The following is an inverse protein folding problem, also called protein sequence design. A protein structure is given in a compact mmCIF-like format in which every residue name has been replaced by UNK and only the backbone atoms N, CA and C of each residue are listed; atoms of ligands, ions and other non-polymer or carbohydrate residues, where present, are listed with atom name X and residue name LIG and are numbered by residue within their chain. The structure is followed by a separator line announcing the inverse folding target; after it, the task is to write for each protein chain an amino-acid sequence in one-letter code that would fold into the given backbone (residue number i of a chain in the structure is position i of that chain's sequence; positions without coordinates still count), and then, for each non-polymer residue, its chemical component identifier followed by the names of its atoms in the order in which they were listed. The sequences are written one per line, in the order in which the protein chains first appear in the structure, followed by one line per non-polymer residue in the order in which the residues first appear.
data_IF_808362249569
#
_entry.id   IF_808362249569
#
_cell.length_a   1.000
_cell.length_b   1.000
_cell.length_c   1.000
_cell.angle_alpha   90.00
_cell.angle_beta   90.00
_cell.angle_gamma   90.00
#
_symmetry.space_group_name_H-M   'P 1'
#
loop_
_entity.id
_entity.type
_entity.pdbx_description
1 polymer ?
#
# COMPACT_ATOMS: atom_id res chain seq x y z
N UNK A 1 -19.87 -2.81 -19.72
CA UNK A 1 -19.18 -4.19 -19.31
C UNK A 1 -18.72 -3.87 -17.92
N UNK A 2 -18.90 -3.88 -16.84
CA UNK A 2 -17.57 -4.14 -15.80
C UNK A 2 -16.19 -4.93 -16.41
N UNK A 3 -14.80 -4.14 -16.36
CA UNK A 3 -13.62 -4.72 -16.38
C UNK A 3 -13.33 -5.00 -14.49
N UNK A 4 -13.11 -6.34 -14.21
CA UNK A 4 -12.34 -6.65 -13.26
C UNK A 4 -10.60 -6.62 -13.20
N UNK A 5 -10.14 -6.06 -12.53
CA UNK A 5 -9.39 -6.27 -12.14
C UNK A 5 -8.25 -6.73 -11.17
N UNK A 6 -7.16 -7.23 -11.33
CA UNK A 6 -6.79 -8.03 -10.39
C UNK A 6 -5.20 -7.48 -9.44
N UNK A 7 -5.85 -6.81 -8.23
CA UNK A 7 -4.22 -6.47 -7.21
C UNK A 7 -4.02 -7.90 -6.70
N UNK A 8 -2.14 -7.49 -7.31
CA UNK A 8 -1.40 -8.90 -6.36
C UNK A 8 -0.91 -8.26 -4.96
N UNK A 9 -1.12 -8.76 -4.14
CA UNK A 9 -0.78 -8.14 -2.11
C UNK A 9 0.64 -8.91 -1.78
N UNK A 10 1.46 -8.09 -1.91
CA UNK A 10 2.74 -8.49 -1.48
C UNK A 10 3.04 -8.17 0.19
N UNK A 11 3.09 -8.74 1.16
CA UNK A 11 2.91 -8.33 2.19
C UNK A 11 5.17 -8.28 2.98
N UNK A 12 5.56 -7.52 2.74
CA UNK A 12 6.84 -7.28 3.31
C UNK A 12 7.34 -7.64 4.50
N UNK A 13 8.42 -8.26 4.98
CA UNK A 13 8.79 -8.76 6.58
C UNK A 13 9.77 -9.14 6.66
N UNK A 14 11.36 -8.33 6.52
CA UNK A 14 12.73 -8.38 7.01
C UNK A 14 13.11 -8.51 5.67
N UNK A 15 12.84 -8.17 4.34
CA UNK A 15 13.33 -8.32 2.96
C UNK A 15 12.81 -9.47 2.16
N UNK A 16 11.53 -10.34 3.14
CA UNK A 16 10.97 -11.43 2.51
C UNK A 16 9.30 -11.29 2.20
N UNK A 17 9.05 -12.02 1.08
CA UNK A 17 7.19 -12.19 0.99
C UNK A 17 6.36 -13.02 2.10
N UNK A 18 5.95 -12.44 3.17
CA UNK A 18 5.36 -13.03 4.26
C UNK A 18 3.73 -13.70 3.71
N UNK A 19 3.02 -14.78 4.26
CA UNK A 19 1.61 -14.97 3.76
C UNK A 19 0.12 -13.70 4.56
N UNK A 20 0.67 -12.64 5.72
CA UNK A 20 -0.06 -12.25 6.18
C UNK A 20 -0.05 -11.21 7.12
N UNK A 21 -0.20 -10.21 7.75
CA UNK A 21 0.07 -8.99 8.57
C UNK A 21 0.72 -9.44 9.67
N UNK A 22 0.74 -10.49 10.50
CA UNK A 22 1.31 -11.14 11.33
C UNK A 22 3.02 -11.02 11.44
N UNK A 23 3.01 -11.18 9.90
CA UNK A 23 4.59 -11.81 9.08
C UNK A 23 5.17 -12.38 10.02
N UNK A 24 4.81 -14.06 10.33
CA UNK A 24 5.44 -14.89 11.12
C UNK A 24 5.56 -15.60 9.97
N UNK A 25 5.15 -15.98 8.64
CA UNK A 25 5.18 -17.42 7.62
C UNK A 25 5.61 -16.66 6.34
N UNK A 26 6.77 -17.14 5.67
CA UNK A 26 7.06 -16.87 4.55
C UNK A 26 6.06 -17.38 3.81
N UNK A 27 5.67 -16.61 2.61
CA UNK A 27 4.68 -17.17 1.49
C UNK A 27 5.58 -17.97 0.53
N UNK A 28 7.07 -17.34 0.28
CA UNK A 28 7.82 -17.89 -0.86
C UNK A 28 9.67 -17.85 -0.21
N UNK A 29 10.34 -18.43 -0.40
CA UNK A 29 11.46 -18.31 -0.48
C UNK A 29 11.98 -16.82 -1.54
N UNK A 30 11.26 -17.00 -2.60
CA UNK A 30 11.43 -16.47 -3.56
C UNK A 30 11.98 -14.92 -3.39
N UNK A 31 12.59 -13.95 -3.63
CA UNK A 31 12.74 -12.67 -3.50
C UNK A 31 11.24 -12.04 -3.68
N UNK A 32 11.00 -10.96 -3.11
CA UNK A 32 9.79 -10.17 -3.34
C UNK A 32 10.28 -9.54 -4.32
N UNK A 33 10.89 -9.15 -5.44
CA UNK A 33 10.71 -8.71 -7.01
C UNK A 33 11.05 -9.66 -7.39
N UNK A 34 11.08 -11.23 -7.74
CA UNK A 34 11.13 -12.17 -8.82
C UNK A 34 9.26 -12.30 -8.23
N UNK A 35 8.54 -12.47 -6.95
CA UNK A 35 7.28 -12.82 -6.87
C UNK A 35 6.78 -11.60 -7.54
N UNK A 36 6.91 -10.14 -7.50
CA UNK A 36 6.28 -9.10 -8.22
C UNK A 36 6.53 -9.14 -10.01
N UNK A 37 7.50 -9.79 -10.29
CA UNK A 37 7.39 -10.33 -11.54
C UNK A 37 7.16 -10.75 -12.33
N UNK A 38 6.74 -11.98 -11.41
CA UNK A 38 5.70 -13.43 -11.71
C UNK A 38 4.55 -12.52 -11.49
N UNK A 39 3.90 -12.33 -10.91
CA UNK A 39 2.51 -11.24 -10.43
C UNK A 39 2.06 -10.17 -11.90
N UNK A 40 3.37 -9.98 -12.17
CA UNK A 40 2.99 -9.17 -13.54
C UNK A 40 3.02 -9.45 -14.99
N UNK A 41 3.78 -10.82 -14.81
CA UNK A 41 3.56 -11.41 -15.98
C UNK A 41 2.54 -12.70 -16.01
N UNK A 42 1.44 -12.85 -14.68
CA UNK A 42 0.73 -14.04 -15.11
C UNK A 42 -0.80 -12.61 -15.28
N UNK A 43 -0.36 -11.51 -15.53
CA UNK A 43 -1.53 -10.61 -15.73
C UNK A 43 -2.32 -10.00 -14.53
N UNK A 44 -1.68 -9.77 -13.53
CA UNK A 44 -2.26 -9.00 -12.59
C UNK A 44 -1.89 -7.32 -12.69
N UNK A 45 -3.04 -6.66 -12.68
CA UNK A 45 -3.49 -5.20 -13.08
C UNK A 45 -2.83 -3.97 -11.91
N UNK A 46 -2.38 -4.90 -10.98
CA UNK A 46 -1.60 -3.61 -9.87
C UNK A 46 -0.98 -4.48 -8.97
N UNK A 47 -0.28 -4.04 -8.31
CA UNK A 47 0.43 -4.57 -6.92
C UNK A 47 0.28 -3.21 -6.02
N UNK A 48 0.21 -4.01 -4.77
CA UNK A 48 -0.45 -3.64 -3.40
C UNK A 48 0.72 -3.73 -2.58
N UNK A 49 1.64 -3.72 -2.02
CA UNK A 49 2.67 -3.85 -1.37
C UNK A 49 2.96 -3.09 0.30
N UNK A 50 2.95 -4.26 1.30
CA UNK A 50 2.79 -3.46 2.40
C UNK A 50 4.19 -3.90 3.08
N UNK A 51 4.38 -2.70 3.58
CA UNK A 51 5.56 -2.45 4.84
C UNK A 51 5.12 -3.07 6.32
N UNK A 52 5.76 -4.14 6.54
CA UNK A 52 5.25 -4.37 7.71
C UNK A 52 6.76 -4.42 8.72
N UNK A 53 7.47 -3.70 8.69
CA UNK A 53 8.84 -3.27 9.38
C UNK A 53 8.30 -2.06 10.63
N UNK A 54 9.18 -2.62 11.48
CA UNK A 54 9.52 -2.34 12.55
C UNK A 54 10.93 -2.02 12.86
N UNK A 55 10.90 -0.21 12.99
CA UNK A 55 12.07 0.75 13.16
C UNK A 55 12.41 1.38 11.93
N UNK A 56 13.21 2.01 11.83
CA UNK A 56 14.01 2.93 10.76
C UNK A 56 14.49 2.38 9.74
N UNK A 57 15.56 1.17 10.06
CA UNK A 57 16.63 0.48 9.31
C UNK A 57 15.90 -0.58 8.49
N UNK A 58 14.92 -1.63 9.05
CA UNK A 58 14.17 -2.24 7.98
C UNK A 58 12.90 -1.21 7.41
N UNK A 59 12.53 0.05 7.45
CA UNK A 59 11.55 0.68 6.71
C UNK A 59 12.21 0.83 5.85
N UNK A 60 13.65 1.13 6.14
CA UNK A 60 14.33 1.83 4.81
C UNK A 60 14.56 0.85 3.31
N UNK A 61 15.44 -0.54 4.42
CA UNK A 61 15.10 -1.75 3.88
C UNK A 61 13.78 -2.29 2.83
N UNK A 62 12.94 -1.87 3.52
CA UNK A 62 11.26 -2.48 2.58
C UNK A 62 11.66 -0.99 1.35
N UNK A 63 12.10 0.48 1.44
CA UNK A 63 11.65 1.38 0.43
C UNK A 63 12.55 0.64 -0.62
N UNK A 64 13.79 0.52 -0.16
CA UNK A 64 14.88 0.06 -1.38
C UNK A 64 14.51 -0.79 -2.05
N UNK A 65 13.46 -1.79 -1.65
CA UNK A 65 12.79 -2.78 -2.31
C UNK A 65 11.84 -2.69 -3.20
N UNK A 66 10.88 -2.00 -2.58
CA UNK A 66 9.79 -1.21 -3.68
C UNK A 66 10.48 -0.48 -4.26
N UNK A 67 11.46 0.47 -4.37
CA UNK A 67 12.27 0.81 -5.69
C UNK A 67 13.04 -0.50 -6.70
N UNK A 68 13.18 -1.33 -6.07
CA UNK A 68 13.71 -2.34 -7.24
C UNK A 68 12.59 -3.44 -7.93
N UNK A 69 11.78 -3.54 -7.18
CA UNK A 69 10.28 -3.87 -7.77
C UNK A 69 9.84 -2.79 -8.65
N UNK A 70 9.71 -1.70 -8.28
CA UNK A 70 9.26 -0.75 -9.70
C UNK A 70 9.90 -0.81 -11.05
N UNK A 71 11.63 -1.07 -11.05
CA UNK A 71 12.44 -0.97 -12.11
C UNK A 71 12.05 -2.18 -12.76
N UNK A 72 10.96 -2.88 -12.34
CA UNK A 72 11.17 -4.41 -13.20
C UNK A 72 9.87 -4.62 -13.56
N UNK A 73 8.93 -4.22 -13.01
CA UNK A 73 7.14 -4.08 -12.95
C UNK A 73 7.18 -3.14 -14.09
N UNK A 74 5.69 -3.72 -15.16
CA UNK A 74 5.76 -2.34 -15.72
C UNK A 74 4.22 -2.03 -14.80
N UNK A 75 3.44 -2.92 -14.05
CA UNK A 75 1.97 -2.22 -13.47
C UNK A 75 2.42 -1.40 -12.29
N UNK A 76 1.22 -0.66 -12.00
CA UNK A 76 1.19 0.50 -11.30
C UNK A 76 1.77 0.08 -9.60
N UNK A 77 2.27 0.24 -8.34
CA UNK A 77 2.16 -0.09 -6.89
C UNK A 77 1.79 1.08 -6.08
N UNK A 78 1.24 0.20 -5.40
CA UNK A 78 0.40 0.75 -4.44
C UNK A 78 1.56 0.35 -3.32
N UNK A 79 1.37 1.80 -2.11
CA UNK A 79 2.32 1.79 -0.71
C UNK A 79 1.33 1.74 0.02
N UNK A 80 1.66 0.46 1.12
CA UNK A 80 0.95 0.58 2.06
C UNK A 80 1.51 0.25 3.65
N UNK A 81 1.27 0.27 4.65
CA UNK A 81 1.82 0.04 5.55
C UNK A 81 2.78 1.53 6.40
N UNK A 82 2.74 1.74 7.67
CA UNK A 82 3.38 2.82 8.15
C UNK A 82 3.31 4.21 7.49
N UNK A 83 2.28 4.44 6.96
CA UNK A 83 1.73 5.67 6.36
C UNK A 83 1.29 6.37 7.72
N UNK A 84 1.49 7.73 8.24
CA UNK A 84 1.45 8.12 9.62
C UNK A 84 1.41 10.14 9.03
N UNK A 85 2.53 9.92 8.13
CA UNK A 85 2.68 11.46 7.81
C UNK A 85 2.98 11.83 6.53
N UNK A 86 2.97 13.48 6.31
CA UNK A 86 3.64 13.85 5.12
C UNK A 86 4.47 13.29 4.68
N UNK A 87 5.50 12.43 5.32
CA UNK A 87 6.78 12.21 4.68
C UNK A 87 7.08 10.64 4.65
N UNK A 88 6.23 10.12 5.01
CA UNK A 88 5.91 8.78 4.86
C UNK A 88 5.44 8.76 3.56
N UNK A 89 4.34 9.73 2.84
CA UNK A 89 3.71 9.48 1.79
C UNK A 89 4.81 9.83 0.71
N UNK A 90 5.53 10.93 0.77
CA UNK A 90 6.51 11.46 -0.04
C UNK A 90 7.68 10.25 -0.45
N UNK A 91 7.93 9.41 0.85
CA UNK A 91 8.86 8.72 0.66
C UNK A 91 8.59 6.86 -0.47
N UNK A 92 7.29 7.02 -0.01
CA UNK A 92 6.46 5.70 -0.99
C UNK A 92 6.48 6.32 -1.87
N UNK A 93 6.19 7.81 -2.82
CA UNK A 93 5.95 7.97 -3.92
C UNK A 93 6.96 8.67 -4.53
N UNK A 94 8.42 8.43 -3.85
CA UNK A 94 9.11 8.63 -4.63
C UNK A 94 10.42 7.54 -4.49
N UNK A 95 10.10 6.70 -3.97
CA UNK A 95 10.30 5.21 -4.47
C UNK A 95 9.12 4.84 -5.62
N UNK A 96 8.19 5.03 -6.24
CA UNK A 96 7.69 4.55 -7.37
C UNK A 96 6.57 4.15 -7.31
N UNK A 97 5.59 3.73 -6.06
CA UNK A 97 4.77 3.90 -6.13
C UNK A 97 3.95 5.21 -6.48
N UNK A 98 2.95 4.55 -7.26
CA UNK A 98 1.59 5.39 -8.23
C UNK A 98 0.89 5.91 -6.88
N UNK A 99 0.33 5.24 -5.98
CA UNK A 99 -0.24 5.82 -4.76
C UNK A 99 0.10 5.58 -3.28
N UNK A 100 -0.29 5.86 -2.42
CA UNK A 100 0.37 5.90 -1.23
C UNK A 100 -0.94 5.90 -0.73
N UNK A 101 -1.15 4.51 0.54
CA UNK A 101 -2.33 4.25 0.81
C UNK A 101 -2.52 5.21 2.69
N UNK A 102 -3.76 5.96 2.64
CA UNK A 102 -3.92 6.10 4.04
C UNK A 102 -5.14 5.32 4.62
N UNK A 103 -4.35 4.83 6.06
CA UNK A 103 -5.74 4.41 6.85
C UNK A 103 -6.73 4.85 7.36
N UNK A 104 -7.67 5.03 7.56
CA UNK A 104 -9.03 5.44 8.10
C UNK A 104 -9.11 5.20 9.15
N UNK A 105 -8.74 4.01 9.61
CA UNK A 105 -9.07 3.73 11.14
C UNK A 105 -7.94 4.44 11.92
N UNK A 106 -7.54 5.20 11.46
CA UNK A 106 -6.04 6.45 12.31
C UNK A 106 -6.77 7.43 11.60
N UNK A 107 -7.27 7.86 12.75
CA UNK A 107 -8.45 9.67 12.58
C UNK A 107 -7.23 10.51 12.01
N UNK A 108 -6.23 11.01 12.64
CA UNK A 108 -5.05 11.72 11.59
C UNK A 108 -4.92 11.66 10.16
N UNK A 109 -5.14 10.35 10.09
CA UNK A 109 -4.69 10.01 8.47
C UNK A 109 -6.30 10.69 7.64
N UNK A 110 -7.00 10.86 7.94
CA UNK A 110 -8.55 11.39 7.55
C UNK A 110 -8.08 12.92 7.19
N UNK A 111 -7.59 13.61 8.52
CA UNK A 111 -6.73 15.18 8.27
C UNK A 111 -5.89 15.07 6.72
N UNK A 112 -5.01 14.38 7.30
CA UNK A 112 -3.63 13.98 6.45
C UNK A 112 -4.08 13.98 4.55
N UNK A 113 -5.16 13.26 4.51
CA UNK A 113 -5.33 13.05 3.49
C UNK A 113 -5.61 14.22 2.67
N UNK A 114 -6.52 15.74 3.19
CA UNK A 114 -6.78 16.59 2.37
C UNK A 114 -5.18 17.63 2.07
N UNK A 115 -4.42 17.25 3.17
CA UNK A 115 -2.78 17.65 2.56
C UNK A 115 -2.34 17.17 1.68
N UNK A 116 -2.17 15.58 1.57
CA UNK A 116 -1.44 14.86 0.47
C UNK A 116 -2.32 15.23 -0.97
N UNK A 117 -3.27 15.29 -0.51
CA UNK A 117 -4.35 15.95 -2.13
C UNK A 117 -3.75 17.20 -2.81
N UNK A 118 -3.54 18.22 -1.61
CA UNK A 118 -3.02 20.03 -2.23
C UNK A 118 -1.50 19.40 -2.78
N UNK A 119 -0.50 18.60 -2.18
CA UNK A 119 0.62 18.42 -2.58
C UNK A 119 0.80 18.12 -3.49
N UNK A 120 0.02 16.75 -3.75
CA UNK A 120 0.69 15.51 -4.64
C UNK A 120 -0.27 15.34 -5.73
N UNK A 121 -1.65 15.76 -5.36
CA UNK A 121 -2.79 15.60 -6.47
C UNK A 121 -4.04 14.10 -5.79
N UNK A 122 -5.21 14.07 -5.97
CA UNK A 122 -6.14 13.01 -5.30
C UNK A 122 -5.25 12.16 -6.28
N UNK A 123 -5.04 11.63 -7.37
CA UNK A 123 -4.46 10.57 -8.10
C UNK A 123 -3.38 9.94 -7.55
N UNK A 124 -3.02 10.36 -6.01
CA UNK A 124 -1.26 9.82 -5.41
C UNK A 124 -1.99 9.19 -4.43
N UNK A 125 -3.45 9.35 -4.10
CA UNK A 125 -3.97 8.55 -2.74
C UNK A 125 -4.47 7.63 -2.94
N UNK A 126 -4.37 6.26 -2.20
CA UNK A 126 -5.20 5.21 -2.00
C UNK A 126 -5.43 5.72 -0.48
N UNK A 127 -6.88 4.70 0.15
CA UNK A 127 -7.41 4.51 0.67
C UNK A 127 -7.65 3.49 1.56
N UNK A 128 -7.57 2.39 2.44
CA UNK A 128 -7.50 1.73 3.38
C UNK A 128 -8.55 1.75 4.52
N UNK A 129 -9.27 0.91 4.67
CA UNK A 129 -10.12 0.62 5.87
C UNK A 129 -9.91 -0.61 6.37
N UNK A 130 -10.71 -0.40 8.11
CA UNK A 130 -10.48 -2.07 8.58
C UNK A 130 -11.50 -2.95 8.61
N UNK A 131 -12.65 -1.81 8.83
CA UNK A 131 -13.92 -2.42 9.13
C UNK A 131 -14.99 -1.22 8.20
N UNK A 132 -15.94 -1.74 8.00
CA UNK A 132 -16.78 -2.06 7.31
C UNK A 132 -17.44 -0.27 7.51
N UNK A 133 -17.81 -0.52 8.75
CA UNK A 133 -18.57 1.44 9.48
C UNK A 133 -17.77 2.00 9.55
N UNK A 134 -16.16 2.37 9.33
CA UNK A 134 -15.39 3.10 8.94
C UNK A 134 -15.57 4.05 7.11
N UNK A 135 -16.44 3.27 6.46
CA UNK A 135 -16.68 3.50 5.12
C UNK A 135 -17.96 4.50 5.25
N UNK A 136 -18.73 3.70 5.94
CA UNK A 136 -20.13 4.29 6.47
C UNK A 136 -19.97 5.54 7.03
N UNK A 137 -18.94 5.92 7.98
CA UNK A 137 -18.77 7.07 8.69
C UNK A 137 -18.03 8.34 7.82
N UNK A 138 -17.03 7.56 6.74
CA UNK A 138 -16.48 8.61 5.88
C UNK A 138 -16.41 8.37 4.76
N UNK A 139 -18.01 8.21 3.92
CA UNK A 139 -18.00 7.64 2.31
C UNK A 139 -17.78 8.93 1.80
N UNK A 140 -18.71 9.87 1.93
CA UNK A 140 -18.71 11.38 1.14
C UNK A 140 -16.76 11.44 0.82
N UNK A 141 -16.09 11.70 2.00
CA UNK A 141 -14.76 11.72 1.91
C UNK A 141 -13.68 11.15 1.07
N UNK A 142 -13.94 9.31 0.88
CA UNK A 142 -13.64 8.42 0.52
C UNK A 142 -13.97 8.85 -0.93
N UNK A 143 -15.08 8.96 -1.10
CA UNK A 143 -15.87 9.31 -2.18
C UNK A 143 -15.10 10.24 -3.43
N UNK A 144 -14.42 11.19 -2.41
CA UNK A 144 -14.06 12.75 -2.95
C UNK A 144 -12.53 12.07 -3.42
N UNK A 145 -11.90 11.47 -2.48
CA UNK A 145 -10.40 10.92 -3.06
C UNK A 145 -10.16 9.84 -3.42
N UNK A 146 -10.65 9.13 -3.69
CA UNK A 146 -10.33 7.99 -4.27
C UNK A 146 -11.26 7.15 -5.11
N UNK A 147 -11.01 6.28 -6.61
CA UNK A 147 -11.88 5.62 -6.80
C UNK A 147 -11.78 3.93 -6.41
N UNK A 148 -11.06 4.25 -5.62
CA UNK A 148 -10.41 2.44 -5.23
C UNK A 148 -10.18 2.90 -3.83
N UNK A 149 -11.18 1.66 -3.01
CA UNK A 149 -11.01 1.48 -1.20
C UNK A 149 -11.05 -0.03 -1.24
N UNK A 150 -9.63 0.28 0.16
CA UNK A 150 -8.87 -1.05 0.20
C UNK A 150 -9.71 -1.68 1.58
N UNK A 151 -10.45 -2.88 2.00
CA UNK A 151 -11.19 -3.63 3.22
C UNK A 151 -9.51 -4.30 3.38
N UNK A 152 -8.93 -3.96 4.77
CA UNK A 152 -7.80 -4.76 5.31
C UNK A 152 -7.97 -5.26 7.13
N UNK A 153 -8.90 -6.30 7.15
CA UNK A 153 -9.12 -6.15 8.60
C UNK A 153 -8.01 -6.70 9.16
N UNK A 154 -8.02 -6.29 10.34
CA UNK A 154 -6.71 -6.58 11.25
C UNK A 154 -5.31 -5.76 10.67
N UNK A 155 -5.89 -5.09 9.62
CA UNK A 155 -4.68 -3.80 9.13
C UNK A 155 -3.94 -2.91 10.82
N UNK A 156 -4.66 -2.39 10.63
CA UNK A 156 -5.10 -1.02 11.58
C UNK A 156 -3.40 -0.62 12.42
N UNK A 157 -3.73 -2.15 13.22
CA UNK A 157 -2.44 -1.99 14.41
C UNK A 157 -1.06 -2.42 13.86
N UNK A 158 -0.91 -2.06 12.42
CA UNK A 158 0.81 -2.48 11.72
C UNK A 158 0.56 -1.48 11.00
N UNK A 159 -0.88 -0.32 10.85
CA UNK A 159 -0.21 0.85 9.94
C UNK A 159 -0.04 2.21 10.64
#
# INVERSE_FOLDING_TARGET
MTQKKIAACIFLKNGRAVTDFTGKTLLTETSPVILAEEYDHAGADELVIFDLSEGDEEHENALNMIRAIQRRVDIPIMGCGNVNRMEDVKKLLYAGCQKAVLNFSKESNIALTEEVSKRFGKNKIGISIDKPEEYMQNNELIAEYTSELLLLPGAAGLM
#
